data_IF_007632397758
#
_entry.id   IF_007632397758
#
_cell.length_a   1.000
_cell.length_b   1.000
_cell.length_c   1.000
_cell.angle_alpha   90.00
_cell.angle_beta   90.00
_cell.angle_gamma   90.00
#
_symmetry.space_group_name_H-M   'P 1'
#
loop_
_entity.id
_entity.type
_entity.pdbx_description
1 polymer ?
#
# COMPACT_ATOMS: atom_id res chain seq x y z
N UNK A 1 -5.65 -24.90 -0.40
CA UNK A 1 -5.55 -23.53 -0.36
C UNK A 1 -6.52 -23.24 0.51
N UNK A 2 -6.21 -23.00 1.59
CA UNK A 2 -7.49 -22.24 2.92
C UNK A 2 -6.75 -21.41 3.06
N UNK A 3 -8.27 -20.49 3.40
CA UNK A 3 -8.44 -18.68 3.96
C UNK A 3 -7.53 -18.32 4.48
N UNK A 4 -6.75 -19.10 5.78
CA UNK A 4 -5.66 -19.03 6.20
C UNK A 4 -4.23 -18.48 5.93
N UNK A 5 -3.91 -19.89 5.05
CA UNK A 5 -2.38 -19.57 4.19
C UNK A 5 -2.28 -18.22 3.83
N UNK A 6 -4.14 -17.77 2.60
CA UNK A 6 -4.26 -16.39 1.69
C UNK A 6 -3.96 -15.19 2.79
N UNK A 7 -4.27 -15.25 3.47
CA UNK A 7 -4.26 -14.07 4.81
C UNK A 7 -2.59 -13.77 4.97
N UNK A 8 -2.01 -14.95 5.54
CA UNK A 8 -0.71 -14.95 6.26
C UNK A 8 -0.01 -14.37 4.36
N UNK A 9 -0.17 -14.68 3.50
CA UNK A 9 0.26 -14.66 2.16
C UNK A 9 0.44 -12.48 1.95
N UNK A 10 -1.01 -12.49 1.79
CA UNK A 10 -1.29 -11.17 1.82
C UNK A 10 -0.52 -10.49 3.34
N UNK A 11 -0.47 -10.70 4.44
CA UNK A 11 0.16 -10.07 5.46
C UNK A 11 1.39 -9.69 4.79
N UNK A 12 2.39 -11.14 4.67
CA UNK A 12 3.49 -10.82 4.22
C UNK A 12 3.50 -9.77 2.99
N UNK A 13 2.80 -9.90 2.09
CA UNK A 13 2.58 -8.50 0.76
C UNK A 13 2.51 -7.24 1.03
N UNK A 14 1.70 -7.27 2.13
CA UNK A 14 1.37 -5.73 3.27
C UNK A 14 3.02 -5.25 3.65
N UNK A 15 3.00 -6.22 4.05
CA UNK A 15 4.56 -6.00 5.13
C UNK A 15 6.02 -5.53 3.72
N UNK A 16 5.96 -6.08 2.73
CA UNK A 16 6.79 -5.98 2.03
C UNK A 16 6.56 -4.24 1.11
N UNK A 17 4.93 -4.18 1.29
CA UNK A 17 4.49 -2.24 0.57
C UNK A 17 5.23 -1.71 1.33
N UNK A 18 4.95 -1.88 3.14
CA UNK A 18 5.44 -1.12 3.42
C UNK A 18 6.65 -0.82 3.92
N UNK A 19 7.51 -2.07 3.82
CA UNK A 19 9.13 -1.97 4.10
C UNK A 19 9.74 -1.47 3.39
N UNK A 20 9.27 -1.56 1.69
CA UNK A 20 10.10 -1.15 0.92
C UNK A 20 10.36 0.50 0.81
N UNK A 21 9.28 1.26 0.95
CA UNK A 21 9.07 2.87 1.10
C UNK A 21 9.89 3.41 2.28
N UNK A 22 9.60 2.30 3.69
CA UNK A 22 10.55 2.50 5.05
C UNK A 22 12.02 2.59 4.58
N UNK A 23 12.58 1.74 3.78
CA UNK A 23 13.94 1.51 3.48
C UNK A 23 14.67 2.70 2.91
N UNK A 24 13.81 3.46 1.63
CA UNK A 24 14.30 4.44 0.81
C UNK A 24 13.64 5.94 1.96
N UNK A 25 12.76 6.30 2.46
CA UNK A 25 12.95 7.14 3.77
C UNK A 25 14.29 6.93 4.59
N UNK A 26 14.42 5.74 5.33
CA UNK A 26 15.70 5.70 6.04
C UNK A 26 17.01 6.11 5.20
N UNK A 27 16.97 5.65 3.66
CA UNK A 27 17.95 5.54 3.17
C UNK A 27 18.56 7.43 2.75
N UNK A 28 17.33 7.91 2.39
CA UNK A 28 17.72 9.65 2.14
C UNK A 28 17.76 10.47 3.77
N UNK A 29 17.34 9.59 4.78
CA UNK A 29 17.34 10.35 5.63
C UNK A 29 18.94 10.25 6.23
N UNK A 30 19.53 9.24 6.26
CA UNK A 30 20.69 8.59 6.46
C UNK A 30 21.57 9.63 5.49
N UNK A 31 21.45 9.55 4.40
CA UNK A 31 22.33 10.83 3.64
C UNK A 31 22.49 11.81 3.72
N UNK A 32 21.00 12.46 4.50
CA UNK A 32 21.15 13.84 4.68
C UNK A 32 21.70 14.62 6.13
N UNK A 33 21.87 13.15 7.04
CA UNK A 33 21.99 13.22 8.32
C UNK A 33 23.20 14.72 8.81
N UNK A 34 24.05 14.67 8.02
CA UNK A 34 24.59 15.77 8.45
C UNK A 34 24.18 17.39 7.51
N UNK A 35 23.64 17.13 7.15
CA UNK A 35 22.60 18.52 6.21
C UNK A 35 21.66 19.38 7.47
N UNK A 36 22.22 20.32 7.68
CA UNK A 36 21.54 21.10 8.61
C UNK A 36 20.66 21.98 8.16
N UNK A 37 19.70 22.07 6.38
CA UNK A 37 18.80 22.31 5.86
C UNK A 37 18.07 21.50 5.77
N UNK A 38 18.17 19.83 5.98
CA UNK A 38 17.13 18.80 5.97
C UNK A 38 16.46 18.27 6.81
N UNK A 39 15.40 18.64 6.68
CA UNK A 39 14.35 18.62 7.79
C UNK A 39 13.59 17.25 7.77
N UNK A 40 14.43 16.75 8.46
CA UNK A 40 14.15 14.85 8.67
C UNK A 40 12.69 14.31 8.98
N UNK A 41 11.92 15.22 9.91
CA UNK A 41 10.64 15.06 10.24
C UNK A 41 10.20 15.30 9.45
N UNK A 42 10.08 16.69 8.32
CA UNK A 42 9.18 16.42 7.11
C UNK A 42 9.17 15.56 6.41
N UNK A 43 10.75 14.99 6.10
CA UNK A 43 10.55 13.41 5.53
C UNK A 43 10.05 12.62 5.47
N UNK A 44 10.33 12.24 7.18
CA UNK A 44 9.13 11.13 7.84
C UNK A 44 7.95 11.23 7.62
N UNK A 45 7.01 12.57 7.37
CA UNK A 45 6.04 12.61 7.23
C UNK A 45 5.45 12.72 5.90
N UNK A 46 5.68 12.97 5.57
CA UNK A 46 5.76 12.77 3.39
C UNK A 46 6.15 11.57 3.45
N UNK A 47 7.28 11.10 4.03
CA UNK A 47 7.29 9.61 3.51
C UNK A 47 6.20 8.59 4.22
N UNK A 48 5.28 8.56 5.80
CA UNK A 48 4.55 7.77 6.38
C UNK A 48 3.55 8.51 5.38
N UNK A 49 3.08 9.37 4.91
CA UNK A 49 1.84 10.08 4.17
C UNK A 49 1.49 8.87 2.79
N UNK A 50 2.74 9.01 2.20
CA UNK A 50 3.21 7.93 0.63
C UNK A 50 2.65 6.28 1.14
N UNK A 51 3.21 5.72 2.35
CA UNK A 51 2.81 4.42 3.15
C UNK A 51 1.33 4.51 2.77
N UNK A 52 0.83 5.42 3.59
CA UNK A 52 -0.67 5.40 3.87
C UNK A 52 -1.54 5.68 2.50
N UNK A 53 -0.86 6.08 1.57
CA UNK A 53 -1.70 6.28 0.29
C UNK A 53 -1.62 5.20 -0.75
N UNK A 54 -0.43 4.53 -0.35
CA UNK A 54 0.02 3.15 -0.90
C UNK A 54 -0.86 2.26 -0.65
N UNK A 55 -1.11 2.30 0.49
CA UNK A 55 -2.46 1.45 1.38
C UNK A 55 -3.91 1.23 1.69
N UNK A 56 -3.99 2.79 1.70
CA UNK A 56 -4.94 3.01 1.02
C UNK A 56 -5.76 2.58 -0.17
N UNK A 57 -6.39 1.46 -0.12
CA UNK A 57 -7.14 1.01 -1.30
C UNK A 57 -7.95 1.69 -2.04
N UNK A 58 -7.02 2.34 -3.21
CA UNK A 58 -7.46 3.38 -4.22
C UNK A 58 -9.21 2.81 -4.41
N UNK A 59 -9.93 3.74 -3.88
CA UNK A 59 -11.52 3.90 -3.61
C UNK A 59 -12.03 3.54 -5.43
N UNK A 60 -11.37 4.55 -6.32
CA UNK A 60 -11.58 3.79 -7.16
C UNK A 60 -11.48 2.71 -8.18
N UNK A 61 -10.02 1.79 -7.61
CA UNK A 61 -9.77 0.52 -7.82
C UNK A 61 -10.92 -0.08 -7.30
N UNK A 62 -10.64 0.02 -6.13
CA UNK A 62 -12.35 -0.88 -4.99
C UNK A 62 -13.49 -0.78 -5.59
N UNK A 63 -13.64 0.06 -6.29
CA UNK A 63 -15.40 0.54 -6.79
C UNK A 63 -15.25 -0.18 -8.18
N UNK A 64 -14.40 -0.19 -8.99
CA UNK A 64 -14.44 -0.85 -10.24
C UNK A 64 -14.23 -2.14 -10.22
N UNK A 65 -13.54 -3.01 -9.11
CA UNK A 65 -13.67 -4.38 -8.62
C UNK A 65 -14.80 -4.75 -8.14
N UNK A 66 -15.73 -3.49 -7.30
CA UNK A 66 -17.04 -4.36 -7.11
C UNK A 66 -18.06 -3.90 -8.16
N UNK A 67 -17.78 -3.10 -9.15
CA UNK A 67 -18.89 -3.38 -10.49
C UNK A 67 -18.48 -4.07 -11.44
N UNK A 68 -17.27 -4.61 -11.19
CA UNK A 68 -16.77 -5.83 -11.89
C UNK A 68 -17.27 -6.74 -11.61
N UNK A 69 -17.29 -7.46 -10.32
CA UNK A 69 -18.05 -8.34 -9.91
C UNK A 69 -19.40 -8.63 -10.00
N UNK A 70 -20.30 -7.19 -9.75
CA UNK A 70 -21.17 -6.97 -9.89
C UNK A 70 -21.60 -6.73 -11.32
N UNK A 71 -21.71 -7.05 -12.21
CA UNK A 71 -21.65 -7.46 -13.44
C UNK A 71 -21.38 -8.53 -14.39
N UNK A 72 -20.34 -9.67 -13.32
CA UNK A 72 -20.16 -11.31 -13.77
C UNK A 72 -21.33 -11.61 -13.03
N UNK A 73 -21.99 -11.03 -11.91
CA UNK A 73 -22.84 -11.93 -11.24
C UNK A 73 -24.56 -11.79 -11.79
N UNK A 74 -24.78 -10.16 -12.22
CA UNK A 74 -25.87 -9.88 -13.07
C UNK A 74 -25.97 -10.72 -14.38
N UNK A 75 -24.47 -11.06 -15.38
CA UNK A 75 -24.60 -12.04 -16.55
C UNK A 75 -24.50 -13.23 -15.99
N UNK A 76 -24.37 -13.80 -14.80
CA UNK A 76 -24.08 -15.45 -14.94
C UNK A 76 -25.32 -15.46 -13.93
N UNK A 77 -26.15 -15.11 -13.70
CA UNK A 77 -27.60 -15.40 -12.63
C UNK A 77 -28.56 -15.30 -13.84
N UNK A 78 -28.70 -15.14 -15.21
CA UNK A 78 -29.62 -15.74 -16.41
C UNK A 78 -29.83 -17.47 -17.17
N UNK A 79 -29.40 -17.89 -16.13
CA UNK A 79 -29.75 -19.35 -16.63
C UNK A 79 -30.43 -20.40 -15.49
#
# INVERSE_FOLDING_TARGET
>A
MGFAQDFEDAGAIITLIGLLPAAFIVLAMTRNMTNPEYDMTAAFSAGMESIVQALVPAIGLTLVLAAAIFLIQVGSGGR
#
